data_IF_304934239061
#
_entry.id   IF_304934239061
#
_cell.length_a   1.000
_cell.length_b   1.000
_cell.length_c   1.000
_cell.angle_alpha   90.00
_cell.angle_beta   90.00
_cell.angle_gamma   90.00
#
_symmetry.space_group_name_H-M   'P 1'
#
loop_
_entity.id
_entity.type
_entity.pdbx_description
1 polymer ?
#
# COMPACT_ATOMS: atom_id res chain seq x y z
N UNK A 1 0.21 17.77 -6.74
CA UNK A 1 0.67 17.63 -6.07
C UNK A 1 0.75 16.28 -5.05
N UNK A 2 -0.38 17.10 -3.93
CA UNK A 2 -0.48 16.43 -2.63
C UNK A 2 -1.14 15.26 -2.71
N UNK A 3 -2.12 15.64 -3.97
CA UNK A 3 -2.98 14.07 -4.18
C UNK A 3 -2.28 12.47 -4.54
N UNK A 4 -1.44 12.78 -4.96
CA UNK A 4 -0.69 11.20 -5.24
C UNK A 4 -0.62 10.75 -3.39
N UNK A 5 -0.21 11.23 -2.38
CA UNK A 5 0.60 10.72 -1.41
C UNK A 5 -0.67 10.56 -0.33
N UNK A 6 -1.67 11.48 -1.01
CA UNK A 6 -3.13 11.20 0.17
C UNK A 6 -3.71 9.56 -0.39
N UNK A 7 -3.44 8.74 -1.00
CA UNK A 7 -4.03 7.64 -1.37
C UNK A 7 -3.02 6.57 -1.03
N UNK A 8 -1.38 6.32 -1.64
CA UNK A 8 -0.62 5.07 -1.46
C UNK A 8 0.51 5.30 -0.75
N UNK A 9 0.44 6.61 -0.40
CA UNK A 9 2.03 6.65 0.61
C UNK A 9 2.24 6.21 1.60
N UNK A 10 0.66 6.25 2.70
CA UNK A 10 0.36 6.15 4.29
C UNK A 10 -0.61 5.02 4.26
N UNK A 11 0.76 3.80 5.06
CA UNK A 11 0.03 2.60 5.77
C UNK A 11 -1.27 3.19 6.59
N UNK A 12 -2.48 2.48 6.93
CA UNK A 12 -3.70 2.95 7.42
C UNK A 12 -2.86 3.44 9.14
N UNK A 13 -2.24 2.79 10.11
CA UNK A 13 -1.90 3.16 11.04
C UNK A 13 -1.25 4.79 11.19
N UNK A 14 -2.07 5.66 11.87
CA UNK A 14 -1.85 6.92 11.98
C UNK A 14 -1.89 7.97 10.69
N UNK A 15 -2.78 7.34 9.90
CA UNK A 15 -2.66 8.35 8.57
C UNK A 15 -3.40 9.91 8.90
N UNK A 16 -4.21 9.76 9.71
CA UNK A 16 -4.67 10.79 9.86
C UNK A 16 -3.58 12.15 10.29
N UNK A 17 -2.82 11.39 11.18
CA UNK A 17 -2.01 12.25 11.80
C UNK A 17 -0.56 12.45 10.65
N UNK A 18 -0.65 11.77 10.12
CA UNK A 18 0.73 11.93 8.53
C UNK A 18 -0.02 13.11 7.95
N UNK A 19 -1.21 12.90 7.44
CA UNK A 19 -2.06 13.75 6.23
C UNK A 19 -1.88 15.08 7.56
N UNK A 20 -2.09 15.73 8.24
CA UNK A 20 -2.08 16.85 9.11
C UNK A 20 -0.92 17.38 9.39
N UNK A 21 0.06 16.23 9.40
CA UNK A 21 1.58 17.19 9.50
C UNK A 21 1.89 17.43 8.21
N UNK A 22 1.68 17.22 7.27
CA UNK A 22 1.93 17.52 5.88
C UNK A 22 1.29 19.17 5.84
N UNK A 23 0.06 18.56 5.89
CA UNK A 23 -0.59 19.93 5.90
C UNK A 23 -0.02 21.08 6.68
N UNK A 24 0.34 21.19 7.85
CA UNK A 24 0.98 22.00 8.90
C UNK A 24 2.10 22.04 8.21
N UNK A 25 2.63 21.23 7.63
CA UNK A 25 4.86 21.61 7.18
C UNK A 25 4.35 22.82 5.68
N UNK A 26 3.02 22.68 5.06
CA UNK A 26 2.79 23.48 4.35
C UNK A 26 1.84 24.94 4.88
N UNK A 27 1.40 24.97 5.59
CA UNK A 27 1.05 26.17 6.36
C UNK A 27 2.14 26.95 7.02
N UNK A 28 2.97 26.38 7.42
CA UNK A 28 3.85 26.62 8.63
C UNK A 28 5.02 27.55 7.53
N UNK A 29 4.82 26.56 6.13
CA UNK A 29 6.05 26.63 5.76
C UNK A 29 7.51 26.54 5.78
N UNK A 30 6.88 25.48 6.58
CA UNK A 30 8.42 24.71 6.48
C UNK A 30 9.58 24.16 5.89
N UNK A 31 10.63 24.77 5.70
CA UNK A 31 11.46 24.29 4.71
C UNK A 31 12.71 24.00 5.32
N UNK A 32 13.12 23.96 6.51
CA UNK A 32 14.19 22.73 7.05
C UNK A 32 13.88 21.61 7.99
N UNK A 33 14.69 21.03 7.87
CA UNK A 33 15.15 19.60 9.18
C UNK A 33 14.70 19.99 10.56
N UNK A 34 15.61 20.77 10.97
CA UNK A 34 15.00 21.18 11.88
C UNK A 34 14.04 21.20 11.96
N UNK A 35 13.16 22.56 11.45
CA UNK A 35 11.39 23.15 11.82
C UNK A 35 10.67 21.89 11.67
N UNK A 36 10.60 20.74 11.06
CA UNK A 36 10.13 19.47 10.98
C UNK A 36 10.32 18.71 11.97
N UNK A 37 11.48 18.59 12.41
CA UNK A 37 11.64 17.54 13.99
C UNK A 37 10.91 18.74 15.36
N UNK A 38 10.31 20.02 15.11
CA UNK A 38 10.80 20.89 16.00
C UNK A 38 8.60 20.81 15.85
N UNK A 39 8.01 20.68 14.17
CA UNK A 39 6.96 20.50 14.66
C UNK A 39 6.41 19.32 14.58
N UNK A 40 7.29 18.11 14.37
CA UNK A 40 6.76 16.93 15.18
C UNK A 40 6.93 16.50 16.28
N UNK A 41 7.50 17.09 17.32
CA UNK A 41 7.47 17.26 18.32
C UNK A 41 6.70 17.77 19.23
N UNK A 42 5.89 18.69 18.45
CA UNK A 42 4.36 19.03 19.11
C UNK A 42 3.20 18.19 19.52
N UNK A 43 3.76 16.92 18.80
CA UNK A 43 2.67 15.92 18.73
C UNK A 43 3.03 14.77 19.93
N UNK A 44 4.02 14.70 20.60
CA UNK A 44 4.39 13.57 21.33
C UNK A 44 6.01 13.72 21.36
N UNK A 45 6.39 12.48 22.14
CA UNK A 45 7.70 11.93 22.25
C UNK A 45 8.78 11.54 20.85
N UNK A 46 9.58 12.15 20.25
CA UNK A 46 10.38 12.11 19.44
C UNK A 46 11.23 11.34 19.80
N UNK A 47 11.81 10.65 18.67
CA UNK A 47 13.06 9.77 18.29
C UNK A 47 13.90 10.23 17.07
N UNK A 48 14.91 10.37 16.93
CA UNK A 48 15.33 10.58 15.28
C UNK A 48 16.46 9.08 15.56
N UNK A 49 15.88 8.57 14.45
CA UNK A 49 16.50 7.19 14.03
C UNK A 49 17.13 7.44 12.79
N UNK A 50 18.32 6.31 12.65
CA UNK A 50 19.69 6.52 11.93
C UNK A 50 20.26 7.97 11.81
N UNK A 51 20.54 8.59 13.22
CA UNK A 51 21.28 10.02 13.17
C UNK A 51 22.34 10.21 11.94
N UNK A 52 22.82 10.99 12.17
CA UNK A 52 23.63 11.48 10.90
C UNK A 52 24.00 10.61 9.73
N UNK A 53 23.00 9.95 9.20
CA UNK A 53 23.25 9.02 7.91
C UNK A 53 22.27 9.34 7.23
N UNK A 54 22.50 9.04 5.80
CA UNK A 54 21.61 9.36 4.84
C UNK A 54 19.90 9.46 4.96
N UNK A 55 19.57 7.87 5.62
CA UNK A 55 18.47 7.63 5.64
C UNK A 55 17.96 7.57 7.21
N UNK A 56 18.62 9.29 7.68
CA UNK A 56 17.96 9.58 9.11
C UNK A 56 16.41 9.84 8.56
N UNK A 57 15.43 9.76 9.90
CA UNK A 57 14.11 9.77 10.50
C UNK A 57 13.85 10.34 11.11
N UNK A 58 12.49 10.93 11.51
CA UNK A 58 12.09 11.18 12.95
C UNK A 58 11.18 10.31 13.08
N UNK A 59 10.77 9.79 14.62
CA UNK A 59 9.58 8.94 14.48
C UNK A 59 8.99 9.28 16.07
N UNK A 60 8.02 9.39 16.10
CA UNK A 60 6.86 10.13 17.18
C UNK A 60 6.00 9.56 17.98
N UNK A 61 5.69 9.28 18.97
CA UNK A 61 5.36 8.85 19.94
C UNK A 61 3.83 9.39 20.44
N UNK A 62 2.94 9.01 19.50
CA UNK A 62 1.43 10.09 20.03
C UNK A 62 1.35 9.79 21.20
N UNK A 63 0.17 10.38 21.70
CA UNK A 63 -0.64 10.25 23.12
C UNK A 63 -1.67 8.99 23.01
N UNK A 64 -1.51 8.27 24.27
CA UNK A 64 -2.35 7.26 23.98
C UNK A 64 -1.41 5.94 23.49
N UNK A 65 -0.29 6.24 22.71
CA UNK A 65 0.03 5.04 21.80
C UNK A 65 1.41 4.89 22.29
N UNK A 66 0.93 3.23 22.55
CA UNK A 66 2.02 2.26 22.59
C UNK A 66 3.63 2.27 22.38
N UNK A 67 3.54 2.43 20.58
CA UNK A 67 4.63 2.77 19.71
C UNK A 67 4.57 3.81 19.13
N UNK A 68 6.02 3.74 18.87
CA UNK A 68 6.45 4.76 17.95
C UNK A 68 5.44 4.59 16.51
N UNK A 69 5.38 5.88 15.78
CA UNK A 69 5.25 6.35 14.19
C UNK A 69 6.10 6.44 13.98
N UNK A 70 6.75 6.07 12.91
CA UNK A 70 7.66 6.45 12.08
C UNK A 70 7.56 7.03 10.95
N UNK A 71 7.80 8.19 11.01
CA UNK A 71 7.94 9.14 9.59
C UNK A 71 8.70 8.70 8.43
N UNK A 72 9.41 7.93 7.85
CA UNK A 72 10.30 7.54 6.82
C UNK A 72 9.50 7.32 5.21
N UNK A 73 8.24 7.91 5.16
CA UNK A 73 7.96 7.97 3.91
C UNK A 73 8.48 9.14 2.85
N UNK A 74 8.89 8.63 1.82
CA UNK A 74 9.75 10.59 0.51
C UNK A 74 9.22 11.26 1.29
N UNK A 75 7.61 11.82 1.06
CA UNK A 75 7.48 12.61 1.71
C UNK A 75 7.93 13.63 3.06
N UNK A 76 8.33 12.93 3.54
CA UNK A 76 9.29 13.62 5.31
C UNK A 76 10.50 13.34 4.56
N UNK A 77 10.69 13.37 4.05
CA UNK A 77 12.65 13.57 3.56
C UNK A 77 12.76 14.98 3.07
N UNK A 78 14.03 14.73 3.58
CA UNK A 78 14.83 16.36 2.70
C UNK A 78 14.50 17.14 1.65
N UNK A 79 14.71 15.72 0.50
CA UNK A 79 13.77 15.79 -0.73
C UNK A 79 12.82 16.61 -1.06
N UNK A 80 11.84 16.40 -0.43
CA UNK A 80 10.62 17.05 -0.02
C UNK A 80 10.74 18.01 0.69
N UNK A 81 10.97 18.13 1.50
CA UNK A 81 10.69 19.20 2.79
C UNK A 81 11.35 20.73 2.69
N UNK A 82 13.17 19.99 2.19
CA UNK A 82 14.10 21.64 2.29
C UNK A 82 14.02 21.32 0.61
N UNK A 83 13.80 20.91 -0.59
CA UNK A 83 13.84 20.71 -1.52
C UNK A 83 12.79 21.17 -2.16
N UNK A 84 11.53 20.65 -1.61
CA UNK A 84 10.40 21.02 -2.29
C UNK A 84 10.40 19.72 -3.89
N UNK A 85 11.25 18.80 -3.51
CA UNK A 85 11.27 18.11 -5.29
C UNK A 85 9.92 16.89 -4.85
N UNK A 86 9.12 17.32 -5.53
CA UNK A 86 7.81 15.89 -5.40
C UNK A 86 8.38 15.00 -6.31
N UNK A 87 8.02 14.25 -6.01
CA UNK A 87 7.87 12.44 -7.16
C UNK A 87 9.17 12.18 -6.89
N UNK A 88 9.18 10.58 -6.89
CA UNK A 88 10.16 9.57 -7.32
C UNK A 88 9.76 10.03 -9.07
N UNK A 89 10.78 10.05 -10.08
CA UNK A 89 11.06 10.43 -11.12
C UNK A 89 9.93 9.36 -12.02
N UNK A 90 8.64 9.86 -12.57
CA UNK A 90 7.53 9.01 -13.18
C UNK A 90 8.06 7.96 -13.72
N UNK A 91 7.57 6.28 -13.37
CA UNK A 91 8.26 5.41 -13.71
C UNK A 91 8.49 5.52 -15.13
N UNK A 92 9.39 5.05 -16.05
CA UNK A 92 9.57 4.80 -17.39
C UNK A 92 8.84 3.69 -17.99
N UNK A 93 8.51 4.72 -19.03
CA UNK A 93 7.70 4.25 -20.13
C UNK A 93 7.75 2.60 -20.34
N UNK A 94 8.54 2.54 -20.59
CA UNK A 94 8.90 1.04 -20.80
C UNK A 94 8.51 -0.10 -19.46
N UNK A 95 9.14 0.32 -18.77
CA UNK A 95 8.40 -0.18 -17.10
C UNK A 95 6.90 -0.27 -17.02
N UNK A 96 6.18 0.86 -17.17
CA UNK A 96 4.44 1.10 -17.49
C UNK A 96 4.23 -0.03 -18.49
N UNK A 97 4.66 -0.02 -19.60
CA UNK A 97 4.62 -0.77 -20.59
C UNK A 97 4.24 -2.29 -20.27
N UNK A 98 5.47 -2.20 -20.20
CA UNK A 98 6.17 -4.20 -19.45
C UNK A 98 5.00 -4.77 -18.47
N UNK A 99 4.63 -3.55 -17.32
CA UNK A 99 4.15 -3.92 -15.95
C UNK A 99 2.31 -4.48 -16.41
N UNK A 100 2.11 -3.63 -18.03
CA UNK A 100 0.81 -3.06 -17.95
C UNK A 100 0.66 -4.34 -19.18
N UNK A 101 1.52 -4.80 -19.95
CA UNK A 101 1.66 -6.22 -20.83
C UNK A 101 1.38 -7.68 -19.65
N UNK A 102 2.22 -7.45 -18.52
CA UNK A 102 2.29 -8.55 -17.56
C UNK A 102 1.01 -8.87 -16.47
N UNK A 103 0.23 -7.31 -16.86
CA UNK A 103 -1.05 -6.88 -16.23
C UNK A 103 -1.77 -8.28 -15.67
N UNK A 104 -2.37 -8.69 -16.92
CA UNK A 104 -3.20 -9.65 -16.93
C UNK A 104 -2.91 -10.88 -16.18
N UNK A 105 -1.83 -11.53 -16.43
CA UNK A 105 -1.12 -12.62 -15.86
C UNK A 105 -1.19 -12.20 -14.34
N UNK A 106 -0.34 -11.42 -13.81
CA UNK A 106 -0.59 -10.81 -12.12
C UNK A 106 -1.49 -10.72 -11.87
N UNK A 107 -2.55 -10.33 -12.55
CA UNK A 107 -3.63 -10.18 -11.79
C UNK A 107 -4.73 -11.42 -11.56
N UNK A 108 -4.55 -12.79 -12.38
CA UNK A 108 -4.60 -14.08 -12.02
C UNK A 108 -4.17 -15.01 -10.71
N UNK A 109 -2.46 -14.40 -10.83
CA UNK A 109 -1.40 -14.60 -9.93
C UNK A 109 -1.85 -14.61 -8.49
N UNK A 110 -2.52 -13.35 -8.46
CA UNK A 110 -2.74 -12.59 -6.94
C UNK A 110 -3.77 -13.28 -6.20
N UNK A 111 -4.81 -13.34 -7.46
CA UNK A 111 -6.24 -13.85 -7.25
C UNK A 111 -6.20 -15.18 -6.70
N UNK A 112 -5.35 -16.25 -7.61
CA UNK A 112 -5.80 -17.82 -8.02
C UNK A 112 -4.92 -18.55 -7.43
N UNK A 113 -3.07 -17.99 -6.92
CA UNK A 113 -2.02 -18.52 -7.14
C UNK A 113 -1.62 -18.14 -5.69
N UNK A 114 -1.47 -16.45 -5.15
CA UNK A 114 -1.01 -16.02 -3.90
C UNK A 114 -1.61 -16.25 -2.33
N UNK A 115 -2.96 -16.60 -3.18
CA UNK A 115 -4.27 -16.63 -1.96
C UNK A 115 -4.38 -18.42 -1.76
N UNK A 116 -3.45 -19.27 -1.86
CA UNK A 116 -2.89 -20.57 -2.07
C UNK A 116 -2.19 -20.97 -0.88
N UNK A 117 -2.60 -21.42 0.89
CA UNK A 117 -2.06 -21.23 1.37
C UNK A 117 -0.59 -22.37 1.74
N UNK A 118 -0.50 -23.36 0.47
CA UNK A 118 0.34 -24.08 0.05
C UNK A 118 1.61 -23.24 -0.05
N UNK A 119 3.00 -23.27 0.56
CA UNK A 119 4.12 -22.19 0.05
C UNK A 119 4.71 -22.98 -1.02
N UNK A 120 5.15 -24.49 -0.74
CA UNK A 120 5.52 -25.23 -1.65
C UNK A 120 5.09 -25.41 -3.39
N UNK A 121 3.51 -24.71 -3.32
CA UNK A 121 2.87 -25.30 -4.57
C UNK A 121 3.54 -23.38 -4.84
N UNK A 122 3.33 -22.28 -4.79
CA UNK A 122 3.68 -21.17 -4.49
C UNK A 122 5.17 -21.30 -5.67
N UNK A 123 6.26 -21.79 -4.61
CA UNK A 123 7.35 -22.14 -4.98
C UNK A 123 7.37 -22.72 -6.69
N UNK A 124 6.75 -23.75 -6.43
CA UNK A 124 6.69 -24.56 -7.81
C UNK A 124 6.39 -23.81 -8.73
N UNK A 125 5.17 -22.79 -8.54
CA UNK A 125 4.37 -21.73 -9.65
C UNK A 125 5.81 -20.79 -9.97
N UNK A 126 6.19 -20.35 -9.08
CA UNK A 126 7.06 -19.50 -9.80
C UNK A 126 8.77 -19.95 -9.93
N UNK A 127 8.97 -20.95 -9.80
CA UNK A 127 10.04 -21.67 -10.27
C UNK A 127 9.77 -22.05 -11.58
N UNK A 128 8.84 -22.58 -12.66
CA UNK A 128 8.20 -22.86 -13.34
C UNK A 128 8.70 -22.21 -14.53
N UNK A 129 8.58 -22.26 -15.23
CA UNK A 129 8.87 -21.66 -16.80
C UNK A 129 7.43 -21.64 -17.15
N UNK A 130 7.62 -20.50 -18.11
CA UNK A 130 6.08 -19.55 -18.67
C UNK A 130 5.26 -20.60 -19.42
N UNK A 131 5.35 -21.88 -19.70
CA UNK A 131 4.21 -22.71 -20.54
C UNK A 131 3.74 -23.29 -19.13
N UNK A 132 4.55 -24.20 -18.72
CA UNK A 132 4.20 -24.29 -17.29
C UNK A 132 3.52 -23.52 -16.03
N UNK A 133 3.95 -22.38 -16.51
CA UNK A 133 2.91 -21.52 -15.34
C UNK A 133 1.48 -21.30 -15.75
N UNK A 134 1.65 -20.93 -17.15
CA UNK A 134 0.21 -20.56 -18.06
C UNK A 134 -0.77 -21.64 -17.82
N UNK A 135 -0.27 -23.47 -17.71
CA UNK A 135 -0.97 -24.17 -17.77
C UNK A 135 -1.47 -24.55 -15.83
N UNK A 136 -0.36 -24.18 -15.40
CA UNK A 136 -0.80 -24.09 -13.44
C UNK A 136 -1.85 -23.20 -13.43
N UNK A 137 -1.98 -22.09 -13.84
CA UNK A 137 -2.55 -20.92 -13.55
C UNK A 137 -4.53 -21.38 -14.06
N UNK A 138 -4.07 -21.58 -15.10
CA UNK A 138 -5.62 -22.21 -15.82
C UNK A 138 -5.80 -22.99 -15.05
N UNK A 139 -5.65 -23.63 -14.88
CA UNK A 139 -6.08 -25.11 -13.77
C UNK A 139 -6.25 -24.52 -12.55
N UNK A 140 -5.76 -23.81 -11.45
CA UNK A 140 -6.39 -23.09 -10.58
C UNK A 140 -7.85 -21.94 -11.20
N UNK A 141 -7.92 -21.45 -12.25
CA UNK A 141 -8.54 -20.82 -12.11
C UNK A 141 -9.93 -21.81 -13.07
N UNK A 142 -9.51 -22.58 -13.74
CA UNK A 142 -10.80 -23.54 -13.94
C UNK A 142 -11.45 -24.40 -12.47
N UNK A 143 -10.43 -24.75 -11.71
CA UNK A 143 -10.79 -25.50 -10.21
C UNK A 143 -11.85 -24.23 -9.58
N UNK A 144 -11.49 -22.92 -9.33
CA UNK A 144 -12.24 -22.04 -8.67
C UNK A 144 -13.64 -21.92 -9.69
N UNK A 145 -13.67 -21.54 -10.64
CA UNK A 145 -14.44 -21.43 -11.62
C UNK A 145 -15.45 -22.97 -11.39
N UNK A 146 -15.40 -24.37 -11.59
CA UNK A 146 -15.82 -25.38 -11.21
C UNK A 146 -16.53 -25.18 -9.90
N UNK A 147 -15.63 -25.04 -9.12
CA UNK A 147 -16.20 -25.06 -7.27
C UNK A 147 -17.25 -23.85 -7.23
N UNK A 148 -17.33 -22.61 -7.59
CA UNK A 148 -17.83 -21.65 -7.23
C UNK A 148 -18.84 -20.86 -8.40
N UNK A 149 -18.94 -21.51 -9.51
CA UNK A 149 -20.16 -21.01 -10.35
C UNK A 149 -20.56 -21.69 -11.57
N UNK A 150 -20.62 -23.41 -11.23
CA UNK A 150 -21.14 -24.11 -12.07
C UNK A 150 -20.84 -23.86 -13.66
N UNK A 151 -21.19 -24.64 -14.28
CA UNK A 151 -21.05 -24.55 -15.45
C UNK A 151 -21.64 -23.69 -17.09
N UNK A 152 -22.21 -22.17 -16.35
CA UNK A 152 -22.69 -21.78 -17.09
C UNK A 152 -21.64 -19.60 -16.30
N UNK A 153 -20.96 -19.49 -17.59
CA UNK A 153 -20.35 -18.23 -17.11
C UNK A 153 -20.82 -17.12 -17.16
N UNK A 154 -22.33 -17.38 -16.24
CA UNK A 154 -23.09 -15.57 -15.95
C UNK A 154 -23.15 -15.66 -14.56
N UNK A 155 -22.93 -14.35 -14.02
CA UNK A 155 -22.20 -13.67 -12.62
C UNK A 155 -24.19 -14.42 -11.89
N UNK A 156 -24.16 -15.33 -11.34
CA UNK A 156 -24.80 -15.87 -10.33
C UNK A 156 -25.28 -14.60 -9.30
N UNK A 157 -26.55 -13.77 -9.46
CA UNK A 157 -27.22 -12.37 -9.03
C UNK A 157 -27.03 -13.09 -7.49
N UNK A 158 -26.08 -12.66 -6.91
CA UNK A 158 -26.16 -12.90 -4.92
C UNK A 158 -27.00 -12.29 -4.26
N UNK A 159 -27.79 -13.63 -4.14
CA UNK A 159 -29.00 -14.02 -3.18
C UNK A 159 -28.77 -13.50 -2.21
N UNK A 160 -28.77 -12.03 -1.60
CA UNK A 160 -28.61 -11.70 -0.21
C UNK A 160 -29.73 -11.51 0.32
N UNK A 161 -29.88 -12.79 1.48
CA UNK A 161 -30.96 -13.00 1.73
C UNK A 161 -31.33 -11.99 3.23
N UNK A 162 -31.36 -10.92 3.08
CA UNK A 162 -32.13 -9.36 3.87
C UNK A 162 -33.19 -9.93 4.79
N UNK A 163 -32.58 -10.72 5.68
CA UNK A 163 -33.55 -10.72 6.60
C UNK A 163 -33.02 -10.00 8.16
N UNK A 164 -33.13 -8.53 7.91
CA UNK A 164 -32.39 -7.84 9.55
C UNK A 164 -33.97 -7.25 9.73
N UNK A 165 -34.42 -7.91 11.08
CA UNK A 165 -35.45 -7.34 12.15
C UNK A 165 -35.68 -6.33 12.44
N UNK A 166 -36.23 -5.37 11.61
CA UNK A 166 -36.66 -3.84 12.76
C UNK A 166 -37.66 -4.42 14.00
N UNK A 167 -37.00 -4.10 14.71
CA UNK A 167 -37.40 -3.93 16.40
C UNK A 167 -38.07 -2.59 16.55
N UNK A 168 -39.35 -2.16 15.98
CA UNK A 168 -40.26 -1.26 16.80
C UNK A 168 -40.36 -0.90 18.09
N UNK A 169 -40.07 0.49 18.67
CA UNK A 169 -40.41 0.36 19.90
C UNK A 169 -41.54 0.26 20.46
#
# INVERSE_FOLDING_TARGET
MLSRYKGDEFQAKNKEFKLQTIQQIHDKGIKTRKLFYELVAEYGETKIRNAGKENEYIAVKLDGDKKFTNLKETIFSDEFIVNRQTALPPLDKSVINRRFSEWERRAGEIKYIDKISSEKFRDKYYDSDAETKTLLLNNCINKFYKEYRGSDGIRSERTGNNQRGFTQA
#
